data_IF_568841360859
#
_entry.id   IF_568841360859
#
_cell.length_a   1.000
_cell.length_b   1.000
_cell.length_c   1.000
_cell.angle_alpha   90.00
_cell.angle_beta   90.00
_cell.angle_gamma   90.00
#
_symmetry.space_group_name_H-M   'P 1'
#
loop_
_entity.id
_entity.type
_entity.pdbx_description
1 polymer ?
#
# COMPACT_ATOMS: atom_id res chain seq x y z
N UNK A 1 2.37 -5.38 13.27
CA UNK A 1 1.51 -5.21 13.39
C UNK A 1 1.72 -3.05 13.23
N UNK A 2 0.42 -2.66 12.52
CA UNK A 2 0.59 -1.72 12.09
C UNK A 2 0.23 -0.21 13.09
N UNK A 3 1.56 0.27 13.30
CA UNK A 3 1.16 1.40 14.18
C UNK A 3 0.64 2.70 13.93
N UNK A 4 -0.52 2.74 14.83
CA UNK A 4 -1.25 4.05 14.14
C UNK A 4 -1.10 5.44 15.36
N UNK A 5 -0.50 5.11 16.15
CA UNK A 5 0.32 6.34 17.52
C UNK A 5 0.47 7.34 16.27
N UNK A 6 1.06 6.95 15.20
CA UNK A 6 1.47 8.16 14.41
C UNK A 6 0.96 9.64 14.09
N UNK A 7 -0.46 8.53 12.96
CA UNK A 7 -1.66 9.28 12.71
C UNK A 7 -2.67 9.40 13.98
N UNK A 8 -2.93 9.16 15.03
CA UNK A 8 -3.54 9.94 16.63
C UNK A 8 -3.00 10.89 16.51
N UNK A 9 -1.37 11.24 16.36
CA UNK A 9 -0.58 12.26 16.75
C UNK A 9 -1.08 13.55 16.02
N UNK A 10 -0.84 13.06 14.79
CA UNK A 10 -1.50 14.03 13.72
C UNK A 10 -2.90 14.79 13.64
N UNK A 11 -3.73 13.73 13.34
CA UNK A 11 -5.18 14.12 13.52
C UNK A 11 -5.93 14.72 15.06
N UNK A 12 -4.85 14.93 16.14
CA UNK A 12 -5.10 14.95 17.23
C UNK A 12 -5.08 16.99 17.67
N UNK A 13 -4.06 17.21 16.37
CA UNK A 13 -3.92 19.19 16.11
C UNK A 13 -5.06 19.65 15.43
N UNK A 14 -5.68 18.80 14.37
CA UNK A 14 -6.32 19.19 13.37
C UNK A 14 -8.18 19.21 13.99
N UNK A 15 -8.79 19.25 13.16
CA UNK A 15 -10.41 19.68 12.89
C UNK A 15 -10.71 18.25 13.41
N UNK A 16 -10.24 17.01 13.06
CA UNK A 16 -10.31 15.53 12.93
C UNK A 16 -10.03 15.39 14.45
N UNK A 17 -9.93 15.84 15.31
CA UNK A 17 -9.60 15.82 16.55
C UNK A 17 -10.56 14.88 17.38
N UNK A 18 -11.82 15.13 17.12
CA UNK A 18 -13.10 14.96 18.10
C UNK A 18 -13.59 13.36 17.36
N UNK A 19 -12.27 13.11 16.46
CA UNK A 19 -12.44 11.83 15.82
C UNK A 19 -11.96 10.39 17.16
N UNK A 20 -10.80 11.26 17.47
CA UNK A 20 -10.26 10.67 18.53
C UNK A 20 -11.04 9.48 19.39
N UNK A 21 -11.95 10.16 19.66
CA UNK A 21 -13.00 9.51 20.90
C UNK A 21 -13.53 8.15 20.58
N UNK A 22 -13.72 7.91 19.23
CA UNK A 22 -14.28 6.74 18.63
C UNK A 22 -13.57 5.62 17.93
N UNK A 23 -12.31 6.41 17.02
CA UNK A 23 -11.45 5.59 16.44
C UNK A 23 -10.46 4.89 17.38
N UNK A 24 -9.94 4.99 17.84
CA UNK A 24 -9.09 3.70 18.72
C UNK A 24 -9.65 2.50 19.51
N UNK A 25 -10.67 2.61 19.63
CA UNK A 25 -11.56 1.74 20.43
C UNK A 25 -11.56 0.79 18.40
N UNK A 26 -12.33 1.35 17.66
CA UNK A 26 -12.34 0.65 16.58
C UNK A 26 -11.93 -0.04 15.95
N UNK A 27 -10.54 0.42 15.76
CA UNK A 27 -9.13 -0.14 15.39
C UNK A 27 -8.59 -1.18 16.54
N UNK A 28 -9.09 -1.16 17.46
CA UNK A 28 -8.45 -2.28 18.94
C UNK A 28 -9.70 -3.18 18.45
N UNK A 29 -10.45 -3.08 18.13
CA UNK A 29 -11.62 -4.06 18.12
C UNK A 29 -11.55 -4.60 16.84
N UNK A 30 -11.13 -3.85 15.35
CA UNK A 30 -10.92 -4.55 14.56
C UNK A 30 -9.61 -5.42 14.47
N UNK A 31 -8.61 -5.06 15.38
CA UNK A 31 -7.44 -5.66 14.94
C UNK A 31 -7.37 -7.05 15.90
N UNK A 32 -8.49 -7.14 17.15
CA UNK A 32 -8.91 -8.38 17.54
C UNK A 32 -9.80 -9.23 16.20
N UNK A 33 -10.26 -8.70 15.21
CA UNK A 33 -10.82 -9.66 14.49
C UNK A 33 -9.68 -9.51 13.35
N UNK A 34 -8.87 -9.18 12.82
CA UNK A 34 -8.35 -9.62 11.92
C UNK A 34 -7.74 -11.13 11.78
N UNK A 35 -8.39 -11.97 10.50
CA UNK A 35 -8.32 -12.84 9.95
C UNK A 35 -6.05 -13.37 10.17
N UNK A 36 -5.94 -14.62 10.26
CA UNK A 36 -4.45 -15.14 9.85
C UNK A 36 -4.27 -15.05 8.48
N UNK A 37 -4.61 -14.53 7.70
CA UNK A 37 -3.77 -13.93 6.78
C UNK A 37 -3.31 -12.64 6.72
N UNK A 38 -3.65 -11.85 7.70
CA UNK A 38 -3.04 -10.15 7.81
C UNK A 38 -1.79 -10.61 8.47
N UNK A 39 -1.54 -11.22 9.17
CA UNK A 39 -0.22 -11.50 9.71
C UNK A 39 0.92 -12.09 8.87
N UNK A 40 0.16 -12.90 8.04
CA UNK A 40 1.28 -13.25 6.56
C UNK A 40 1.44 -11.76 6.12
N UNK A 41 0.21 -11.02 5.08
CA UNK A 41 0.90 -9.94 4.64
C UNK A 41 1.37 -8.97 5.39
N UNK A 42 1.05 -8.47 6.77
CA UNK A 42 2.16 -7.40 7.24
C UNK A 42 3.66 -7.92 7.37
N UNK A 43 3.92 -9.38 7.53
CA UNK A 43 4.95 -9.30 7.66
C UNK A 43 6.01 -9.62 5.64
N UNK A 44 5.12 -9.21 4.71
CA UNK A 44 5.78 -8.97 3.62
C UNK A 44 5.47 -7.74 3.58
N UNK A 45 5.01 -6.92 4.22
CA UNK A 45 5.04 -5.54 3.83
C UNK A 45 6.78 -5.14 4.52
N UNK A 46 6.58 -5.86 5.68
CA UNK A 46 7.94 -5.32 7.02
C UNK A 46 9.54 -5.92 6.10
N UNK A 47 9.08 -7.13 4.63
CA UNK A 47 10.28 -7.49 3.91
C UNK A 47 10.49 -6.97 2.75
N UNK A 48 9.49 -5.56 2.67
CA UNK A 48 10.05 -4.57 1.24
C UNK A 48 11.34 -4.05 1.64
N UNK A 49 12.64 -3.44 0.76
CA UNK A 49 12.84 -2.70 1.25
C UNK A 49 12.72 -1.27 1.34
N UNK A 50 13.08 -0.55 2.17
CA UNK A 50 13.02 0.80 2.73
C UNK A 50 13.66 1.42 1.36
N UNK A 51 13.27 2.40 0.54
CA UNK A 51 14.10 2.66 -0.79
C UNK A 51 14.03 4.29 -0.41
N UNK A 52 14.91 5.22 -0.97
CA UNK A 52 14.41 6.59 -0.66
C UNK A 52 14.75 6.74 -2.62
N UNK A 53 13.20 7.49 -2.69
CA UNK A 53 12.80 7.05 -4.14
C UNK A 53 12.26 8.91 -4.00
N UNK A 54 12.28 9.63 -5.83
CA UNK A 54 11.48 10.54 -5.66
C UNK A 54 10.15 10.27 -6.67
N UNK A 55 9.37 10.77 -5.81
CA UNK A 55 7.63 10.37 -5.84
C UNK A 55 7.06 11.51 -7.06
N UNK A 56 6.63 10.71 -8.03
CA UNK A 56 5.35 11.30 -8.95
C UNK A 56 3.94 10.98 -8.38
N UNK A 57 3.18 11.45 -8.00
CA UNK A 57 1.96 11.62 -7.61
C UNK A 57 0.80 12.16 -8.42
N UNK A 58 1.54 13.36 -9.28
CA UNK A 58 0.50 14.36 -10.19
C UNK A 58 0.27 13.86 -10.87
N UNK A 59 0.51 12.75 -12.00
CA UNK A 59 -0.08 12.61 -13.15
C UNK A 59 0.10 10.68 -12.63
N UNK A 60 0.80 10.29 -12.47
CA UNK A 60 0.76 8.91 -11.96
C UNK A 60 0.92 8.55 -10.66
N UNK A 61 0.90 7.27 -10.26
CA UNK A 61 1.17 6.51 -8.89
C UNK A 61 2.43 6.35 -8.94
N UNK A 62 3.91 6.96 -9.29
CA UNK A 62 5.55 6.36 -9.57
C UNK A 62 6.23 6.65 -8.68
N UNK A 63 7.07 5.69 -8.09
CA UNK A 63 8.23 5.60 -7.29
C UNK A 63 9.70 5.27 -8.66
N UNK A 64 10.64 6.96 -8.73
CA UNK A 64 11.52 6.76 -9.61
C UNK A 64 13.08 6.63 -8.45
N UNK A 65 13.73 5.81 -8.36
CA UNK A 65 15.07 5.07 -7.51
C UNK A 65 15.97 6.62 -7.94
N UNK A 66 16.41 7.03 -6.96
CA UNK A 66 17.53 8.02 -7.15
C UNK A 66 18.66 6.82 -7.45
N UNK A 67 19.20 5.70 -7.13
CA UNK A 67 19.99 4.91 -7.48
C UNK A 67 19.49 3.72 -8.22
N UNK A 68 20.05 3.43 -9.63
CA UNK A 68 19.20 1.75 -10.50
C UNK A 68 18.87 0.51 -9.24
N UNK A 69 17.81 -0.03 -9.20
CA UNK A 69 17.87 -1.09 -8.71
C UNK A 69 18.92 -2.33 -9.20
N UNK A 70 19.57 -3.17 -8.32
CA UNK A 70 20.17 -4.34 -9.03
C UNK A 70 18.89 -5.46 -9.77
N UNK A 71 18.73 -6.15 -10.32
CA UNK A 71 18.45 -7.45 -10.92
C UNK A 71 17.43 -7.93 -10.48
N UNK A 72 18.40 -8.09 -9.01
CA UNK A 72 17.95 -8.80 -7.45
C UNK A 72 17.21 -8.20 -6.79
N UNK A 73 17.47 -7.34 -6.21
CA UNK A 73 16.28 -6.35 -5.56
C UNK A 73 15.16 -6.00 -6.70
N UNK A 74 15.11 -6.08 -7.91
CA UNK A 74 14.00 -5.75 -8.74
C UNK A 74 13.25 -7.41 -8.76
N UNK A 75 13.83 -8.38 -8.74
CA UNK A 75 13.21 -10.15 -8.73
C UNK A 75 12.72 -10.08 -6.97
N UNK A 76 13.54 -9.63 -6.23
CA UNK A 76 13.15 -9.86 -4.86
C UNK A 76 11.83 -8.72 -4.44
N UNK A 77 11.43 -7.56 -4.63
CA UNK A 77 10.77 -6.39 -4.52
C UNK A 77 9.03 -7.32 -5.20
N UNK A 78 9.27 -7.62 -6.39
CA UNK A 78 8.61 -8.34 -7.17
C UNK A 78 7.99 -9.56 -6.68
N UNK A 79 8.64 -10.56 -5.90
CA UNK A 79 8.29 -11.60 -5.21
C UNK A 79 7.41 -10.95 -4.06
N UNK A 80 7.99 -10.63 -3.52
CA UNK A 80 6.73 -10.19 -2.21
C UNK A 80 5.78 -9.16 -2.32
N UNK A 81 6.21 -8.52 -3.59
CA UNK A 81 4.82 -7.43 -4.09
C UNK A 81 3.64 -8.84 -4.31
N UNK A 82 4.24 -9.83 -5.34
CA UNK A 82 3.27 -10.64 -6.16
C UNK A 82 2.52 -11.82 -4.87
N UNK A 83 3.07 -11.69 -3.64
CA UNK A 83 2.18 -12.73 -2.63
C UNK A 83 1.18 -11.58 -2.08
N UNK A 84 1.18 -10.19 -2.19
CA UNK A 84 0.27 -9.15 -1.79
C UNK A 84 -0.72 -9.56 -2.68
N UNK A 85 -1.25 -10.54 -3.85
CA UNK A 85 -1.84 -10.18 -4.63
C UNK A 85 -3.55 -11.15 -3.75
N UNK A 86 -4.51 -11.10 -4.37
CA UNK A 86 -4.82 -10.04 -6.09
C UNK A 86 -4.27 -8.25 -5.63
N UNK A 87 -3.86 -7.65 -6.55
CA UNK A 87 -3.69 -6.45 -6.55
C UNK A 87 -5.12 -5.93 -7.73
N UNK A 88 -5.92 -5.25 -7.02
CA UNK A 88 -7.58 -4.71 -7.48
C UNK A 88 -7.44 -3.01 -8.03
N UNK A 89 -6.06 -2.22 -7.50
CA UNK A 89 -6.35 -0.93 -8.34
C UNK A 89 -4.97 -0.87 -8.44
N UNK A 90 -4.62 -0.17 -9.96
CA UNK A 90 -3.23 0.10 -10.55
C UNK A 90 -3.50 0.77 -11.53
N UNK A 91 -2.50 1.25 -12.35
CA UNK A 91 -1.20 0.28 -12.42
C UNK A 91 -0.35 1.73 -11.36
N UNK A 92 0.83 0.77 -11.11
CA UNK A 92 1.47 1.05 -9.99
C UNK A 92 3.00 0.74 -10.83
N UNK A 93 3.39 2.27 -10.61
CA UNK A 93 5.23 2.15 -11.35
C UNK A 93 6.08 2.29 -10.51
N UNK A 94 6.96 1.27 -9.93
CA UNK A 94 7.62 0.83 -8.76
C UNK A 94 9.46 0.92 -9.17
N UNK A 95 10.11 2.07 -9.11
CA UNK A 95 11.68 1.56 -9.46
C UNK A 95 11.90 1.28 -11.27
N UNK A 96 11.45 1.74 -11.63
CA UNK A 96 11.40 1.15 -13.01
C UNK A 96 10.46 0.03 -13.70
N UNK A 97 9.66 -0.78 -12.57
CA UNK A 97 9.31 -1.93 -12.87
C UNK A 97 7.70 -1.26 -12.84
N UNK A 98 6.63 -2.28 -13.65
CA UNK A 98 5.25 -1.68 -13.57
C UNK A 98 4.26 -2.64 -12.90
N UNK A 99 3.65 -2.74 -12.00
CA UNK A 99 3.07 -3.52 -11.10
C UNK A 99 1.48 -3.74 -11.75
N UNK A 100 0.89 -5.09 -12.92
CA UNK A 100 -0.12 -4.63 -13.12
C UNK A 100 -0.89 -5.90 -12.59
N UNK A 101 -2.71 -5.18 -12.19
CA UNK A 101 -3.31 -6.29 -11.37
C UNK A 101 -3.68 -7.54 -12.62
N UNK A 102 -3.47 -8.97 -11.96
CA UNK A 102 -3.72 -10.17 -12.84
C UNK A 102 -4.84 -10.03 -13.57
N UNK A 103 -4.95 -10.01 -14.70
CA UNK A 103 -6.44 -10.18 -15.44
C UNK A 103 -7.01 -9.16 -15.85
N UNK A 104 -6.23 -7.89 -16.10
CA UNK A 104 -7.27 -6.58 -15.83
C UNK A 104 -6.36 -5.39 -17.55
N UNK A 105 -7.29 -5.67 -18.69
CA UNK A 105 -6.42 -4.91 -20.04
C UNK A 105 -6.36 -3.89 -19.46
N UNK A 106 -5.17 -2.92 -19.47
CA UNK A 106 -4.75 -1.96 -19.30
C UNK A 106 -5.83 -0.94 -20.78
N UNK A 107 -6.68 -0.48 -19.79
CA UNK A 107 -7.22 0.80 -20.63
C UNK A 107 -7.07 1.77 -20.35
N UNK A 108 -6.19 2.78 -20.79
CA UNK A 108 -6.17 4.25 -20.63
C UNK A 108 -5.61 4.62 -19.15
N UNK A 109 -4.60 3.79 -18.33
CA UNK A 109 -3.87 4.76 -17.25
C UNK A 109 -4.41 4.46 -16.14
N UNK A 110 -5.67 4.13 -15.87
CA UNK A 110 -6.31 3.71 -14.81
C UNK A 110 -7.29 2.83 -14.85
N UNK A 111 -6.86 1.48 -13.53
CA UNK A 111 -7.78 0.25 -13.55
C UNK A 111 -8.73 1.18 -12.61
N UNK A 112 -10.20 1.34 -12.97
CA UNK A 112 -11.32 1.99 -12.18
C UNK A 112 -12.16 0.98 -11.86
N UNK A 113 -12.05 -0.40 -11.40
CA UNK A 113 -13.06 -1.04 -11.06
C UNK A 113 -14.32 0.00 -9.85
N UNK A 114 -15.03 0.24 -10.85
CA UNK A 114 -16.52 0.63 -10.56
C UNK A 114 -16.50 -0.35 -9.01
N UNK A 115 -17.13 0.36 -7.83
CA UNK A 115 -17.57 -0.16 -6.71
C UNK A 115 -19.26 -0.98 -7.16
N UNK A 116 -18.88 -2.41 -7.36
CA UNK A 116 -20.18 -3.01 -7.49
C UNK A 116 -20.86 -2.97 -5.45
N UNK A 117 -21.61 -2.58 -5.33
CA UNK A 117 -21.91 -2.49 -3.67
C UNK A 117 -23.06 -3.69 -3.85
N UNK A 118 -22.52 -4.65 -2.92
CA UNK A 118 -23.39 -5.68 -2.44
C UNK A 118 -23.17 -5.87 -0.58
#
# INVERSE_FOLDING_TARGET
MIDFRPFYQQIATTDLSAWLETLPLQLKQWEKTTHADYAKWAKVADFLPNSTACINLKDKVESISSKPLSEGEVKQITHHLKQLMPWRKGPYHLHGFILIPNGVPILNGIVCFRILHR
#
